data_IF_191355660353
#
_entry.id   IF_191355660353
#
_cell.length_a   1.000
_cell.length_b   1.000
_cell.length_c   1.000
_cell.angle_alpha   90.00
_cell.angle_beta   90.00
_cell.angle_gamma   90.00
#
_symmetry.space_group_name_H-M   'P 1'
#
loop_
_entity.id
_entity.type
_entity.pdbx_description
1 polymer ?
#
# COMPACT_ATOMS: atom_id res chain seq x y z
N UNK A 1 -16.87 -28.10 4.03
CA UNK A 1 -15.56 -27.96 4.30
C UNK A 1 -15.25 -26.21 4.68
N UNK A 2 -14.14 -26.45 6.15
CA UNK A 2 -14.24 -25.05 6.77
C UNK A 2 -12.93 -25.05 6.56
N UNK A 3 -12.27 -23.89 5.78
CA UNK A 3 -10.93 -23.63 6.12
C UNK A 3 -10.71 -22.74 7.93
N UNK A 4 -9.61 -23.98 8.19
CA UNK A 4 -9.39 -23.30 9.89
C UNK A 4 -8.30 -22.11 9.35
N UNK A 5 -9.07 -21.09 9.83
CA UNK A 5 -8.44 -19.65 9.87
C UNK A 5 -7.12 -19.90 10.84
N UNK A 6 -5.91 -19.45 9.78
CA UNK A 6 -4.71 -19.83 10.60
C UNK A 6 -4.59 -18.84 11.71
N UNK A 7 -3.99 -19.13 13.14
CA UNK A 7 -4.10 -18.00 13.58
C UNK A 7 -2.77 -17.06 13.27
N UNK A 8 -3.55 -15.65 12.78
CA UNK A 8 -2.40 -14.86 12.62
C UNK A 8 -1.92 -13.87 14.06
N UNK A 9 -0.53 -14.80 14.51
CA UNK A 9 -0.10 -13.73 15.30
C UNK A 9 0.68 -12.72 14.74
N UNK A 10 0.36 -11.48 14.69
CA UNK A 10 0.65 -10.20 14.26
C UNK A 10 1.34 -9.80 15.85
N UNK A 11 2.98 -9.71 15.60
CA UNK A 11 4.05 -9.11 15.87
C UNK A 11 3.40 -7.93 17.48
N UNK A 12 4.04 -8.27 18.71
CA UNK A 12 3.30 -7.15 19.58
C UNK A 12 3.45 -5.91 19.39
N UNK A 13 4.87 -5.61 18.67
CA UNK A 13 5.63 -4.52 18.55
C UNK A 13 4.95 -3.82 17.01
N UNK A 14 4.08 -4.45 16.04
CA UNK A 14 3.76 -3.96 14.93
C UNK A 14 2.80 -2.73 14.88
N UNK A 15 3.70 -1.38 15.02
CA UNK A 15 3.10 -0.19 15.12
C UNK A 15 1.93 0.00 14.34
N UNK A 16 1.06 0.47 14.93
CA UNK A 16 -0.30 1.17 14.60
C UNK A 16 -0.13 2.24 13.22
N UNK A 17 0.93 2.86 13.63
CA UNK A 17 0.78 3.96 13.04
C UNK A 17 2.48 3.42 11.98
N UNK A 18 2.79 3.54 11.55
CA UNK A 18 3.52 3.40 9.87
C UNK A 18 3.51 1.88 9.16
N UNK A 19 4.03 1.57 8.17
CA UNK A 19 4.41 1.07 7.63
C UNK A 19 5.44 -0.35 8.19
N UNK A 20 4.84 -1.42 8.34
CA UNK A 20 5.47 -2.98 8.04
C UNK A 20 6.43 -3.03 7.48
N UNK A 21 6.43 -2.71 6.02
CA UNK A 21 7.28 -3.06 4.70
C UNK A 21 6.81 -2.16 3.78
N UNK A 22 8.03 -1.57 3.00
CA UNK A 22 8.10 -0.51 2.09
C UNK A 22 8.61 -1.40 1.02
N UNK A 23 7.88 -1.88 -0.21
CA UNK A 23 8.66 -2.20 -1.53
C UNK A 23 8.15 -1.04 -2.63
N UNK A 24 9.23 -1.16 -3.34
CA UNK A 24 9.70 -0.48 -4.56
C UNK A 24 10.09 -1.52 -5.24
N UNK A 25 8.86 -1.13 -6.58
CA UNK A 25 9.33 -2.40 -7.61
C UNK A 25 9.92 -1.29 -9.23
N UNK A 26 10.09 -2.25 -10.13
CA UNK A 26 11.20 -1.83 -11.03
C UNK A 26 10.01 -2.21 -11.94
N UNK A 27 10.00 -0.81 -13.10
CA UNK A 27 9.55 -0.96 -14.73
C UNK A 27 8.09 0.16 -14.20
N UNK A 28 6.95 0.10 -14.93
CA UNK A 28 5.90 1.04 -14.94
C UNK A 28 4.57 0.29 -15.01
N UNK A 29 4.23 -1.20 -14.08
CA UNK A 29 3.29 -1.78 -13.88
C UNK A 29 2.99 -1.55 -12.50
N UNK A 30 2.84 -0.46 -12.07
CA UNK A 30 2.19 -0.26 -10.76
C UNK A 30 0.74 -0.21 -10.75
N UNK A 31 0.29 0.22 -11.36
CA UNK A 31 -0.95 0.41 -11.70
C UNK A 31 -1.64 -1.24 -11.96
N UNK A 32 -1.18 -1.47 -12.65
CA UNK A 32 -1.75 -3.42 -13.03
C UNK A 32 -1.92 -4.23 -11.48
N UNK A 33 -0.42 -3.56 -11.33
CA UNK A 33 -0.52 -4.68 -9.56
C UNK A 33 -1.03 -3.94 -8.72
N UNK A 34 -1.73 -2.79 -8.62
CA UNK A 34 -2.57 -2.34 -7.69
C UNK A 34 -3.86 -2.96 -8.10
N UNK A 35 -4.30 -2.93 -9.74
CA UNK A 35 -5.68 -3.43 -9.92
C UNK A 35 -5.70 -4.72 -9.36
N UNK A 36 -4.63 -5.46 -9.50
CA UNK A 36 -4.54 -6.99 -9.09
C UNK A 36 -4.45 -7.17 -7.08
N UNK A 37 -3.97 -6.03 -6.71
CA UNK A 37 -4.28 -6.41 -5.35
C UNK A 37 -5.51 -5.99 -4.87
N UNK A 38 -6.26 -4.71 -5.60
CA UNK A 38 -7.33 -4.33 -5.31
C UNK A 38 -8.69 -5.63 -5.17
N UNK A 39 -8.47 -6.93 -6.32
CA UNK A 39 -9.61 -7.90 -6.55
C UNK A 39 -9.57 -8.79 -5.27
N UNK A 40 -8.39 -8.99 -4.73
CA UNK A 40 -8.21 -9.70 -3.93
C UNK A 40 -8.15 -8.91 -1.96
N UNK A 41 -7.83 -7.82 -1.54
CA UNK A 41 -7.34 -7.10 -0.54
C UNK A 41 -7.73 -5.74 -1.13
N UNK A 42 -8.55 -5.34 -0.25
CA UNK A 42 -8.80 -3.50 -0.11
C UNK A 42 -7.96 -3.04 0.00
N UNK A 43 -7.95 -1.67 -0.74
CA UNK A 43 -6.64 -0.70 -0.61
C UNK A 43 -7.15 0.30 0.68
N UNK A 44 -5.88 0.18 1.31
CA UNK A 44 -6.62 1.50 2.59
C UNK A 44 -5.73 2.73 1.77
N UNK A 45 -5.11 2.89 1.18
CA UNK A 45 -4.86 4.27 0.14
C UNK A 45 -4.42 3.81 -1.38
N UNK A 46 -5.79 4.02 -2.19
CA UNK A 46 -5.31 3.92 -3.40
C UNK A 46 -4.44 4.30 -3.97
N UNK A 47 -3.95 4.48 -5.31
CA UNK A 47 -2.70 4.71 -6.04
C UNK A 47 -2.52 6.66 -6.03
N UNK A 48 -1.83 7.10 -5.75
CA UNK A 48 -1.64 8.76 -5.30
C UNK A 48 -0.17 8.60 -5.88
N UNK A 49 0.23 9.97 -6.49
CA UNK A 49 1.31 10.58 -6.78
C UNK A 49 2.18 11.37 -5.68
N UNK A 50 2.79 11.05 -5.46
CA UNK A 50 4.24 11.34 -4.09
C UNK A 50 4.78 12.76 -4.61
N UNK A 51 5.14 13.61 -3.91
CA UNK A 51 5.74 14.96 -3.98
C UNK A 51 7.32 14.50 -4.64
N UNK A 52 7.85 13.27 -5.11
CA UNK A 52 9.36 12.83 -5.04
C UNK A 52 8.68 11.83 -6.43
N UNK A 53 7.86 12.43 -6.79
CA UNK A 53 7.70 12.07 -8.29
C UNK A 53 6.89 10.25 -8.44
N UNK A 54 7.09 9.42 -7.18
CA UNK A 54 6.83 7.92 -7.81
C UNK A 54 5.03 7.81 -7.15
N UNK A 55 4.61 6.94 -7.69
CA UNK A 55 3.02 6.76 -7.02
C UNK A 55 3.20 5.02 -6.04
N UNK A 56 2.63 5.75 -5.43
CA UNK A 56 2.30 4.62 -3.95
C UNK A 56 0.60 4.62 -3.90
N UNK A 57 0.56 2.46 -3.28
CA UNK A 57 -0.55 2.28 -2.76
C UNK A 57 -0.18 1.91 -1.41
N UNK A 58 -1.43 1.44 -0.60
CA UNK A 58 -1.12 0.66 0.66
C UNK A 58 -2.51 -0.27 0.53
N UNK A 59 -1.69 -1.68 1.11
CA UNK A 59 -2.59 -2.73 1.89
C UNK A 59 -2.34 -3.01 3.07
N UNK A 60 -3.74 -3.73 3.70
CA UNK A 60 -3.38 -4.47 4.79
C UNK A 60 -3.40 -6.09 4.48
N UNK A 61 -2.62 -6.56 4.82
CA UNK A 61 -2.46 -7.93 4.38
C UNK A 61 -3.31 -9.17 5.73
N UNK A 62 -4.21 -10.20 5.12
CA UNK A 62 -5.10 -10.97 6.56
C UNK A 62 -4.10 -10.41 7.58
N UNK A 63 -2.91 -10.53 7.57
CA UNK A 63 -2.06 -10.85 8.80
C UNK A 63 -2.16 -9.40 9.81
N UNK A 64 -2.61 -8.53 9.19
CA UNK A 64 -2.44 -7.06 9.70
C UNK A 64 -1.42 -6.57 9.70
N UNK A 65 -0.63 -6.14 8.61
CA UNK A 65 0.67 -5.99 8.41
C UNK A 65 0.17 -5.00 7.45
N UNK A 66 0.95 -3.42 7.64
CA UNK A 66 0.58 -2.13 6.59
C UNK A 66 1.71 -2.31 5.77
N UNK A 67 1.63 -2.13 4.39
CA UNK A 67 2.54 -2.58 3.20
C UNK A 67 2.06 -1.44 2.30
N UNK A 68 3.62 -0.57 2.32
CA UNK A 68 3.16 0.38 0.75
C UNK A 68 4.08 -0.13 -0.38
N UNK A 69 3.28 0.03 -1.06
CA UNK A 69 4.41 -0.37 -2.59
C UNK A 69 4.34 0.95 -3.52
N UNK A 70 5.34 0.90 -3.55
CA UNK A 70 5.92 2.22 -4.76
C UNK A 70 6.83 1.74 -5.87
N UNK A 71 6.39 2.86 -6.64
CA UNK A 71 6.71 2.35 -8.36
C UNK A 71 6.74 3.25 -8.92
N UNK A 72 7.41 3.72 -10.55
CA UNK A 72 6.99 4.43 -10.95
C UNK A 72 6.00 3.99 -12.34
N UNK A 73 4.93 4.84 -12.94
CA UNK A 73 3.85 4.72 -13.76
C UNK A 73 3.84 5.64 -15.09
N UNK A 74 3.81 5.41 -16.38
CA UNK A 74 3.93 6.10 -17.48
C UNK A 74 3.68 7.31 -17.10
N UNK A 75 4.44 8.18 -18.04
CA UNK A 75 4.29 9.66 -18.25
C UNK A 75 2.63 9.93 -18.65
N UNK A 76 1.79 10.58 -18.19
CA UNK A 76 0.48 10.94 -18.62
C UNK A 76 -0.35 10.28 -18.28
N UNK A 77 0.14 8.46 -16.91
CA UNK A 77 -0.97 8.11 -16.52
C UNK A 77 -1.72 9.25 -15.39
N UNK A 78 -3.18 9.24 -15.02
CA UNK A 78 -4.10 9.87 -14.32
C UNK A 78 -3.81 9.29 -13.25
N UNK A 79 -2.94 9.94 -12.36
CA UNK A 79 -2.76 9.71 -10.60
C UNK A 79 -3.50 10.62 -9.81
N UNK A 80 -4.46 10.91 -8.95
CA UNK A 80 -3.98 11.69 -8.36
C UNK A 80 -2.95 12.15 -7.02
N UNK A 81 -2.49 13.42 -6.86
CA UNK A 81 -1.52 13.53 -6.39
C UNK A 81 -1.45 13.59 -4.91
N UNK A 82 -0.77 12.77 -4.08
CA UNK A 82 -1.08 12.72 -2.82
C UNK A 82 -1.50 13.95 -1.92
N UNK A 83 -2.52 13.94 -0.69
CA UNK A 83 -2.70 15.12 -0.11
C UNK A 83 -1.47 14.67 1.16
N UNK A 84 -0.67 16.09 0.87
CA UNK A 84 0.17 16.36 2.10
C UNK A 84 -0.28 15.38 3.44
N UNK A 85 0.53 14.15 3.97
CA UNK A 85 0.45 14.06 5.61
C UNK A 85 0.33 15.10 6.39
N UNK A 86 -0.76 15.68 6.94
CA UNK A 86 -0.87 16.34 7.69
C UNK A 86 -0.49 15.55 8.92
N UNK A 87 0.82 16.33 9.29
CA UNK A 87 1.44 15.98 10.30
C UNK A 87 0.53 16.46 11.60
N UNK A 88 -0.34 15.55 12.18
CA UNK A 88 -1.04 16.14 13.67
C UNK A 88 0.55 16.08 14.41
N UNK A 89 1.21 16.85 14.38
CA UNK A 89 2.26 17.13 15.44
C UNK A 89 1.16 17.25 16.71
N UNK A 90 1.52 17.18 17.98
CA UNK A 90 1.28 16.93 19.46
C UNK A 90 0.02 17.73 19.94
#
# INVERSE_FOLDING_TARGET
MMLQGGTSSRPADAKEEGWTVYLRIAGDGLLDLADSVRRATPLVRGPERMFYGLVEFEVVDPDGYRICVSGSVPVGANVPVARECEETAP
#
